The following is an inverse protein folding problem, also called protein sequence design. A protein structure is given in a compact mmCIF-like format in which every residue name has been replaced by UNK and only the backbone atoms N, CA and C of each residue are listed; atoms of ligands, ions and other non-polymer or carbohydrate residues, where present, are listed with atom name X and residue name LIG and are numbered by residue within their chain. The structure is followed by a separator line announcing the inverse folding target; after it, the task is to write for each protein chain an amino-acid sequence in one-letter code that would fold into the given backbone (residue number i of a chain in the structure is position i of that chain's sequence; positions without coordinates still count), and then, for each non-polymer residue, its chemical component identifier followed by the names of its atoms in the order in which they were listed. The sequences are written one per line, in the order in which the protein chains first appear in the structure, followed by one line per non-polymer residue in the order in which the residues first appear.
data_IF_287587829125
#
_entry.id   IF_287587829125
#
_cell.length_a   1.000
_cell.length_b   1.000
_cell.length_c   1.000
_cell.angle_alpha   90.00
_cell.angle_beta   90.00
_cell.angle_gamma   90.00
#
_symmetry.space_group_name_H-M   'P 1'
#
loop_
_entity.id
_entity.type
_entity.pdbx_description
1 polymer ?
#
# COMPACT_ATOMS: atom_id res chain seq x y z
N UNK A 1 10.72 -2.31 10.28
CA UNK A 1 9.80 -3.57 10.96
C UNK A 1 7.99 -3.06 11.15
N UNK A 2 7.43 -3.69 11.14
CA UNK A 2 6.20 -3.44 11.72
C UNK A 2 6.16 -4.26 13.17
N UNK A 3 5.77 -3.62 14.26
CA UNK A 3 6.06 -4.68 15.98
C UNK A 3 5.22 -3.97 16.23
N UNK A 4 4.61 -4.89 17.41
CA UNK A 4 4.22 -4.34 18.66
C UNK A 4 5.10 -4.87 19.69
N UNK A 5 4.91 -4.11 20.92
CA UNK A 5 5.27 -4.16 21.83
C UNK A 5 4.60 -4.32 23.34
N UNK A 6 4.40 -4.84 24.84
CA UNK A 6 3.61 -4.87 25.54
C UNK A 6 4.20 -4.29 26.83
N UNK A 7 3.63 -4.10 28.14
CA UNK A 7 4.31 -4.02 29.19
C UNK A 7 4.48 -5.45 29.77
N UNK A 8 3.97 -6.43 29.55
CA UNK A 8 4.47 -7.74 30.02
C UNK A 8 5.61 -8.46 29.57
N UNK A 9 6.16 -7.12 28.77
CA UNK A 9 7.63 -7.78 27.87
C UNK A 9 7.25 -8.76 26.85
N UNK A 10 6.40 -8.40 26.29
CA UNK A 10 6.41 -9.37 24.68
C UNK A 10 6.30 -8.50 23.80
N UNK A 11 7.15 -8.68 22.57
CA UNK A 11 7.78 -8.23 21.42
C UNK A 11 7.40 -9.42 20.52
N UNK A 12 6.95 -8.36 19.26
CA UNK A 12 6.50 -9.41 18.15
C UNK A 12 6.96 -8.28 16.90
N UNK A 13 7.26 -9.12 15.76
CA UNK A 13 7.84 -8.30 15.05
C UNK A 13 7.61 -8.89 13.54
N UNK A 14 7.61 -7.94 12.38
CA UNK A 14 7.71 -8.57 11.11
C UNK A 14 8.90 -7.37 10.39
N UNK A 15 8.98 -8.48 9.56
CA UNK A 15 10.27 -7.38 8.19
C UNK A 15 9.07 -6.62 7.50
N UNK A 16 9.17 -5.80 7.29
CA UNK A 16 8.27 -4.72 6.01
C UNK A 16 8.57 -5.11 4.99
N UNK A 17 8.22 -6.27 4.55
CA UNK A 17 8.29 -6.66 3.17
C UNK A 17 6.81 -6.97 2.77
N UNK A 18 7.14 -6.78 1.39
CA UNK A 18 5.45 -7.34 0.77
C UNK A 18 4.29 -6.20 1.72
N UNK A 19 5.10 -5.20 1.58
CA UNK A 19 3.75 -4.18 2.41
C UNK A 19 3.58 -2.72 1.24
N UNK A 20 2.50 -2.24 1.31
CA UNK A 20 2.19 -1.03 0.69
C UNK A 20 1.82 0.44 1.85
N UNK A 21 2.61 1.27 0.89
CA UNK A 21 2.34 2.54 1.81
C UNK A 21 1.62 3.54 0.98
N UNK A 22 0.18 3.98 1.46
CA UNK A 22 -0.80 4.87 1.09
C UNK A 22 -0.58 6.07 1.30
N UNK A 23 0.06 6.87 0.75
CA UNK A 23 0.00 8.29 0.93
C UNK A 23 -0.63 9.36 -0.52
N UNK A 24 -1.15 10.10 0.13
CA UNK A 24 -1.40 11.32 -0.83
C UNK A 24 -2.66 10.75 -2.01
N UNK A 25 -3.18 9.98 -1.60
CA UNK A 25 -3.68 8.76 -2.79
C UNK A 25 -3.08 8.26 -3.83
N UNK A 26 -1.74 7.98 -3.57
CA UNK A 26 -0.42 7.24 -4.33
C UNK A 26 -0.21 5.91 -3.27
N UNK A 27 -0.16 4.58 -4.44
CA UNK A 27 0.27 3.43 -3.30
C UNK A 27 1.80 3.39 -3.68
N UNK A 28 2.74 3.24 -2.86
CA UNK A 28 4.32 3.21 -2.87
C UNK A 28 4.53 1.93 -2.29
N UNK A 29 4.96 0.64 -3.39
CA UNK A 29 5.61 -0.57 -3.23
C UNK A 29 7.49 -0.15 -3.32
N UNK A 30 8.04 -1.08 -2.49
CA UNK A 30 9.80 -1.37 -2.94
C UNK A 30 9.66 -3.40 -2.52
N UNK A 31 10.29 -3.60 -3.87
CA UNK A 31 10.84 -4.75 -3.53
C UNK A 31 12.37 -4.93 -3.87
N UNK A 32 12.99 -6.11 -3.80
CA UNK A 32 14.47 -5.86 -3.83
C UNK A 32 14.62 -7.80 -4.20
N UNK A 33 15.85 -7.74 -4.27
CA UNK A 33 16.43 -9.37 -4.74
C UNK A 33 17.89 -9.12 -3.89
N UNK A 34 18.08 -10.59 -3.70
CA UNK A 34 19.21 -11.00 -2.76
C UNK A 34 20.46 -11.73 -3.99
N UNK A 35 21.21 -10.42 -4.37
CA UNK A 35 22.12 -10.41 -5.07
C UNK A 35 23.55 -11.40 -4.73
N UNK A 36 24.20 -12.64 -5.48
CA UNK A 36 24.72 -13.43 -5.05
C UNK A 36 25.94 -13.47 -6.09
N UNK A 37 27.01 -14.30 -6.26
CA UNK A 37 28.16 -13.99 -7.24
C UNK A 37 27.85 -14.58 -8.72
N UNK A 38 26.89 -15.11 -8.41
CA UNK A 38 26.92 -15.74 -10.16
C UNK A 38 24.88 -15.17 -10.55
N UNK A 39 24.44 -14.30 -9.56
CA UNK A 39 23.11 -13.79 -9.79
C UNK A 39 23.22 -12.86 -11.50
N UNK A 40 22.28 -13.18 -12.25
CA UNK A 40 22.13 -12.33 -13.49
C UNK A 40 20.74 -11.34 -13.10
N UNK A 41 21.15 -9.80 -13.62
CA UNK A 41 21.08 -8.60 -13.27
C UNK A 41 19.51 -9.00 -13.83
N UNK A 42 18.82 -9.14 -15.12
CA UNK A 42 17.86 -9.45 -16.16
C UNK A 42 17.27 -10.25 -14.62
N UNK A 43 17.04 -11.39 -14.53
CA UNK A 43 16.36 -12.40 -13.35
C UNK A 43 16.12 -11.29 -12.06
N UNK A 44 16.63 -10.46 -11.55
CA UNK A 44 16.65 -10.31 -10.54
C UNK A 44 16.09 -9.06 -10.15
N UNK A 45 15.87 -8.40 -11.50
CA UNK A 45 14.92 -7.31 -12.12
C UNK A 45 13.82 -8.21 -11.98
N UNK A 46 13.66 -9.04 -12.77
CA UNK A 46 12.20 -9.63 -13.10
C UNK A 46 11.49 -10.37 -11.62
N UNK A 47 12.36 -11.06 -10.81
CA UNK A 47 12.14 -11.11 -9.26
C UNK A 47 11.48 -10.13 -8.93
N UNK A 48 12.28 -8.92 -8.32
CA UNK A 48 12.02 -7.50 -8.09
C UNK A 48 10.30 -7.25 -8.77
N UNK A 49 10.27 -6.95 -9.77
CA UNK A 49 9.30 -6.94 -10.30
C UNK A 49 7.70 -7.54 -10.01
N UNK A 50 7.96 -9.10 -9.88
CA UNK A 50 6.90 -10.01 -9.92
C UNK A 50 6.66 -10.24 -8.17
N UNK A 51 7.71 -9.62 -7.23
CA UNK A 51 7.68 -9.53 -5.42
C UNK A 51 6.70 -8.45 -5.57
N UNK A 52 6.85 -7.23 -6.76
CA UNK A 52 6.05 -6.18 -5.95
C UNK A 52 4.75 -6.36 -6.79
N UNK A 53 4.44 -6.89 -8.17
CA UNK A 53 3.47 -6.98 -8.53
C UNK A 53 2.10 -7.86 -7.56
N UNK A 54 2.52 -8.82 -6.82
CA UNK A 54 1.45 -9.27 -6.15
C UNK A 54 0.49 -8.36 -5.06
N UNK A 55 1.38 -7.10 -4.59
CA UNK A 55 0.45 -6.20 -3.84
C UNK A 55 -0.13 -5.17 -5.07
N UNK A 56 0.10 -4.69 -6.13
CA UNK A 56 -0.42 -4.11 -7.06
C UNK A 56 -1.73 -5.05 -7.93
N UNK A 57 -1.83 -6.22 -7.87
CA UNK A 57 -2.60 -7.33 -8.27
C UNK A 57 -3.63 -7.05 -7.55
N UNK A 58 -3.35 -7.32 -5.82
CA UNK A 58 -4.31 -7.09 -4.84
C UNK A 58 -4.89 -6.00 -4.63
N UNK A 59 -4.04 -4.76 -4.86
CA UNK A 59 -4.53 -3.76 -4.88
C UNK A 59 -5.73 -2.95 -6.14
N UNK A 60 -5.35 -3.52 -7.05
CA UNK A 60 -6.52 -3.53 -8.40
C UNK A 60 -7.46 -4.58 -8.53
N UNK A 61 -7.40 -5.58 -7.69
CA UNK A 61 -8.49 -6.06 -7.27
C UNK A 61 -9.66 -5.49 -6.15
N UNK A 62 -8.99 -5.19 -5.43
CA UNK A 62 -9.59 -4.54 -4.32
C UNK A 62 -10.43 -3.07 -4.85
N UNK A 63 -9.84 -2.13 -5.87
CA UNK A 63 -10.24 -1.05 -6.21
C UNK A 63 -11.95 -1.52 -7.13
N UNK A 64 -11.65 -2.83 -7.97
CA UNK A 64 -12.82 -3.44 -8.99
C UNK A 64 -14.15 -3.47 -8.06
N UNK A 65 -13.42 -3.92 -6.56
CA UNK A 65 -14.85 -4.92 -5.96
C UNK A 65 -15.04 -3.53 -5.24
N UNK A 66 -14.81 -2.05 -4.98
CA UNK A 66 -14.97 -1.37 -4.43
C UNK A 66 -16.34 -0.48 -4.51
N UNK A 67 -17.47 -0.66 -4.23
CA UNK A 67 -19.06 0.02 -4.40
C UNK A 67 -18.19 1.35 -5.04
N UNK A 68 -18.80 1.91 -5.52
CA UNK A 68 -18.75 3.26 -6.92
C UNK A 68 -19.43 3.93 -5.29
N UNK A 69 -18.51 5.10 -4.59
CA UNK A 69 -19.36 5.95 -3.78
C UNK A 69 -19.58 6.99 -4.13
N UNK A 70 -21.00 6.86 -4.54
CA UNK A 70 -21.54 8.21 -5.06
C UNK A 70 -21.17 9.54 -4.48
N UNK A 71 -20.50 10.50 -6.03
CA UNK A 71 -20.14 11.47 -5.66
C UNK A 71 -20.90 12.31 -4.57
N UNK A 72 -21.24 12.84 -3.18
CA UNK A 72 -21.86 13.55 -2.60
C UNK A 72 -21.80 15.07 -3.29
N UNK A 73 -22.76 15.64 -3.97
CA UNK A 73 -23.04 16.94 -4.47
C UNK A 73 -23.09 17.94 -3.48
N UNK A 74 -21.66 18.73 -3.20
CA UNK A 74 -21.94 19.70 -2.17
C UNK A 74 -23.24 20.57 -2.30
N UNK A 75 -24.23 20.56 -2.08
CA UNK A 75 -25.30 21.23 -1.78
C UNK A 75 -24.82 22.56 -0.98
N UNK A 76 -24.69 23.48 -1.83
CA UNK A 76 -23.81 25.37 -1.42
C UNK A 76 -25.40 25.46 -0.27
N UNK A 77 -25.58 25.15 0.67
CA UNK A 77 -26.60 26.24 1.45
C UNK A 77 -26.35 28.13 1.11
N UNK A 78 -27.82 28.29 0.83
CA UNK A 78 -27.71 29.84 0.37
C UNK A 78 -27.50 30.19 1.72
N UNK A 79 -26.85 31.35 1.45
CA UNK A 79 -26.72 32.57 2.55
C UNK A 79 -27.33 33.31 3.05
N UNK A 80 -28.86 33.03 3.87
CA UNK A 80 -29.79 33.67 3.45
C UNK A 80 -30.76 33.52 4.82
N UNK A 81 -30.31 33.92 5.92
CA UNK A 81 -30.91 34.04 7.36
C UNK A 81 -29.98 34.53 8.56
N UNK A 82 -29.77 36.13 8.08
CA UNK A 82 -29.34 37.08 8.83
C UNK A 82 -30.12 38.26 8.74
N UNK A 83 -31.26 38.87 8.63
CA UNK A 83 -32.20 39.97 8.39
C UNK A 83 -32.69 40.17 9.86
#
# INVERSE_FOLDING_TARGET
AILYCDFSGNIDSCIAIRTLLAKDGVAHVQAGAGIVADSVPENEHAECVNKAKALLDALSAAHAQAPRATKKTRKKRPREARK
#
